data_IF_046762519649
#
_entry.id   IF_046762519649
#
_cell.length_a   1.000
_cell.length_b   1.000
_cell.length_c   1.000
_cell.angle_alpha   90.00
_cell.angle_beta   90.00
_cell.angle_gamma   90.00
#
_symmetry.space_group_name_H-M   'P 1'
#
loop_
_entity.id
_entity.type
_entity.pdbx_description
1 polymer ?
#
# COMPACT_ATOMS: atom_id res chain seq x y z
N UNK A 1 31.18 3.08 -12.15
CA UNK A 1 30.37 4.12 -11.27
C UNK A 1 29.31 3.16 -11.68
N UNK A 2 28.46 2.69 -10.49
CA UNK A 2 27.28 2.30 -10.72
C UNK A 2 26.00 3.20 -10.89
N UNK A 3 25.36 3.20 -11.77
CA UNK A 3 24.35 3.80 -12.11
C UNK A 3 23.15 3.54 -11.13
N UNK A 4 22.51 4.69 -10.19
CA UNK A 4 20.81 4.47 -9.69
C UNK A 4 20.10 3.85 -10.81
N UNK A 5 19.25 2.86 -10.55
CA UNK A 5 18.43 2.25 -11.48
C UNK A 5 17.07 3.56 -11.40
N UNK A 6 17.21 3.81 -12.72
CA UNK A 6 15.63 5.19 -12.78
C UNK A 6 14.28 4.82 -12.75
N UNK A 7 14.26 3.34 -12.66
CA UNK A 7 12.89 2.58 -12.79
C UNK A 7 13.21 1.77 -11.42
N UNK A 8 11.97 1.33 -10.90
CA UNK A 8 12.02 -0.05 -10.14
C UNK A 8 10.50 -0.37 -9.99
N UNK A 9 10.21 -1.55 -10.30
CA UNK A 9 9.29 -2.37 -10.14
C UNK A 9 9.06 -2.88 -8.41
N UNK A 10 7.66 -2.47 -7.89
CA UNK A 10 7.83 -2.67 -6.43
C UNK A 10 6.95 -3.75 -6.42
N UNK A 11 7.57 -4.55 -5.63
CA UNK A 11 6.31 -6.01 -5.17
C UNK A 11 5.39 -5.35 -4.02
N UNK A 12 4.01 -6.08 -4.49
CA UNK A 12 3.00 -6.02 -3.90
C UNK A 12 2.91 -5.96 -2.71
N UNK A 13 3.73 -6.80 -1.77
CA UNK A 13 3.97 -6.73 -0.84
C UNK A 13 4.66 -5.69 0.22
N UNK A 14 5.90 -4.64 -0.75
CA UNK A 14 5.94 -3.43 -0.38
C UNK A 14 5.12 -2.29 -0.15
N UNK A 15 4.10 -2.42 -1.09
CA UNK A 15 3.25 -1.16 -1.22
C UNK A 15 1.87 -2.21 0.17
N UNK A 16 1.86 -2.99 0.35
CA UNK A 16 0.80 -3.66 1.38
C UNK A 16 1.56 -3.10 2.93
N UNK A 17 2.63 -3.16 3.05
CA UNK A 17 3.46 -2.77 4.17
C UNK A 17 3.65 -1.16 4.44
N UNK A 18 3.56 -0.45 3.21
CA UNK A 18 3.03 0.83 3.42
C UNK A 18 1.81 1.48 3.75
N UNK A 19 1.33 1.02 2.83
CA UNK A 19 -0.55 1.45 2.63
C UNK A 19 -0.84 1.01 4.24
N UNK A 20 -0.64 -0.22 4.74
CA UNK A 20 -1.54 -1.39 5.80
C UNK A 20 -0.72 -0.87 7.40
N UNK A 21 -1.20 0.27 8.37
CA UNK A 21 -0.36 0.34 9.83
C UNK A 21 0.03 -0.67 10.32
N UNK A 22 -0.47 -1.92 10.10
CA UNK A 22 -0.69 -2.88 11.41
C UNK A 22 0.77 -3.68 10.52
N UNK A 23 1.72 -3.55 9.16
CA UNK A 23 2.35 -4.76 9.02
C UNK A 23 3.33 -4.14 9.65
N UNK A 24 4.21 -5.24 9.61
CA UNK A 24 5.16 -5.17 10.54
C UNK A 24 6.44 -4.49 9.53
N UNK A 25 6.16 -5.17 8.47
CA UNK A 25 7.49 -4.26 7.18
C UNK A 25 7.22 -2.65 7.23
N UNK A 26 6.47 -2.37 7.67
CA UNK A 26 5.48 -0.92 7.53
C UNK A 26 6.65 0.00 7.26
N UNK A 27 7.97 0.05 8.13
CA UNK A 27 8.85 1.19 8.62
C UNK A 27 9.76 0.86 7.89
N UNK A 28 10.75 -0.17 7.46
CA UNK A 28 10.92 -0.82 5.97
C UNK A 28 10.43 -0.28 5.43
N UNK A 29 9.00 -0.49 4.82
CA UNK A 29 8.78 -0.14 3.77
C UNK A 29 8.76 1.65 3.04
N UNK A 30 8.19 2.43 4.41
CA UNK A 30 8.14 3.67 4.37
C UNK A 30 9.97 4.50 4.30
N UNK A 31 10.97 3.57 4.70
CA UNK A 31 12.40 4.13 4.25
C UNK A 31 12.38 4.08 2.52
N UNK A 32 12.29 2.67 2.62
CA UNK A 32 12.34 2.39 0.96
C UNK A 32 11.93 3.10 -0.04
N UNK A 33 10.53 3.15 0.15
CA UNK A 33 10.06 4.23 -1.03
C UNK A 33 10.79 5.67 -0.41
N UNK A 34 11.03 6.67 0.98
CA UNK A 34 11.17 7.35 0.89
C UNK A 34 12.56 7.84 0.37
N UNK A 35 13.68 6.74 0.29
CA UNK A 35 14.79 7.10 0.05
C UNK A 35 14.53 7.01 -1.68
N UNK A 36 13.82 5.88 -2.23
CA UNK A 36 13.28 6.00 -3.87
C UNK A 36 12.91 7.13 -4.03
N UNK A 37 11.99 7.87 -3.98
CA UNK A 37 11.96 9.44 -3.87
C UNK A 37 12.94 10.42 -3.67
N UNK A 38 13.69 10.64 -2.68
CA UNK A 38 14.70 11.13 -2.59
C UNK A 38 16.50 11.34 -4.14
N UNK A 39 15.98 9.50 -4.02
CA UNK A 39 16.79 9.34 -5.20
C UNK A 39 16.42 10.10 -6.70
N UNK A 40 15.55 10.66 -6.58
CA UNK A 40 14.83 10.38 -8.20
C UNK A 40 14.48 9.30 -8.74
N UNK A 41 13.96 7.99 -8.17
CA UNK A 41 13.60 6.93 -9.14
C UNK A 41 12.20 6.52 -9.21
N UNK A 42 12.15 6.18 -10.22
CA UNK A 42 10.48 6.15 -10.77
C UNK A 42 9.65 4.59 -10.24
N UNK A 43 8.91 4.77 -9.10
CA UNK A 43 8.44 3.89 -8.32
C UNK A 43 7.33 3.00 -9.70
N UNK A 44 7.22 1.73 -9.64
CA UNK A 44 6.06 0.95 -10.79
C UNK A 44 5.54 0.14 -9.85
N UNK A 45 4.44 -0.19 -10.01
CA UNK A 45 3.68 -1.43 -9.67
C UNK A 45 2.76 -1.65 -10.92
N UNK A 46 2.75 -2.90 -10.48
CA UNK A 46 2.00 -4.07 -11.85
C UNK A 46 0.99 -3.92 -12.29
N UNK A 47 0.19 -3.45 -13.50
CA UNK A 47 -1.11 -3.20 -13.62
C UNK A 47 -2.17 -4.70 -13.95
N UNK A 48 -1.43 -5.48 -13.14
CA UNK A 48 -2.52 -6.18 -13.00
C UNK A 48 -2.70 -6.72 -11.62
N UNK A 49 -1.53 -5.78 -10.71
CA UNK A 49 -1.68 -5.88 -9.25
C UNK A 49 -2.91 -5.05 -8.63
N UNK A 50 -3.27 -4.09 -9.73
CA UNK A 50 -4.03 -3.04 -8.71
C UNK A 50 -5.41 -3.65 -8.15
N UNK A 51 -6.41 -4.54 -8.82
CA UNK A 51 -7.48 -5.05 -8.57
C UNK A 51 -7.04 -6.07 -7.03
N UNK A 52 -5.43 -6.50 -6.66
CA UNK A 52 -5.28 -7.43 -5.86
C UNK A 52 -4.89 -6.75 -4.64
N UNK A 53 -4.21 -5.89 -4.65
CA UNK A 53 -3.46 -4.40 -3.75
C UNK A 53 -4.93 -4.29 -3.51
N UNK A 54 -6.07 -3.02 -4.03
CA UNK A 54 -6.86 -2.81 -3.91
C UNK A 54 -7.99 -3.84 -2.55
N UNK A 55 -7.81 -5.15 -2.99
CA UNK A 55 -8.95 -6.48 -2.31
C UNK A 55 -8.09 -6.64 -1.26
N UNK A 56 -6.77 -6.54 -1.05
CA UNK A 56 -6.47 -6.62 0.02
C UNK A 56 -6.22 -5.74 1.03
N UNK A 57 -5.73 -4.21 0.55
CA UNK A 57 -5.94 -3.38 0.94
C UNK A 57 -7.04 -3.46 1.95
N UNK A 58 -8.25 -3.34 1.67
CA UNK A 58 -9.71 -3.26 2.31
C UNK A 58 -9.83 -4.65 2.74
N UNK A 59 -9.55 -5.67 2.57
CA UNK A 59 -9.72 -6.76 3.11
C UNK A 59 -8.54 -6.94 4.80
N UNK A 60 -7.47 -6.49 4.46
CA UNK A 60 -6.54 -6.25 6.04
C UNK A 60 -7.37 -5.11 6.94
N UNK A 61 -8.00 -3.78 6.28
CA UNK A 61 -8.44 -2.71 6.89
C UNK A 61 -9.63 -3.41 8.07
N UNK A 62 -10.28 -4.21 7.34
CA UNK A 62 -11.98 -4.71 7.85
C UNK A 62 -11.52 -5.62 8.78
N UNK A 63 -10.22 -6.51 8.70
CA UNK A 63 -9.42 -7.26 9.51
C UNK A 63 -9.35 -7.25 11.09
N UNK A 64 -8.68 -5.60 10.51
CA UNK A 64 -7.83 -5.28 11.96
C UNK A 64 -8.69 -4.62 12.37
N UNK A 65 -10.43 -3.77 12.14
CA UNK A 65 -10.98 -3.23 12.47
C UNK A 65 -12.08 -4.44 13.76
N UNK A 66 -12.02 -5.34 13.01
CA UNK A 66 -12.91 -6.72 13.69
C UNK A 66 -12.18 -6.59 14.69
N UNK A 67 -10.86 -6.94 14.89
CA UNK A 67 -10.00 -7.46 15.97
C UNK A 67 -9.94 -6.22 17.20
N UNK A 68 -10.14 -4.81 16.66
CA UNK A 68 -10.21 -3.85 17.47
C UNK A 68 -11.23 -3.02 18.34
N UNK A 69 -12.26 -3.75 17.57
CA UNK A 69 -13.60 -3.80 17.78
C UNK A 69 -14.88 -4.36 18.10
N UNK A 70 -14.37 -5.79 17.84
CA UNK A 70 -15.17 -6.89 17.71
C UNK A 70 -15.94 -7.04 16.76
N UNK A 71 -16.58 -6.35 16.41
CA UNK A 71 -17.87 -6.29 15.09
C UNK A 71 -17.14 -5.51 13.82
N UNK A 72 -17.89 -5.62 12.71
CA UNK A 72 -17.52 -5.15 11.64
C UNK A 72 -18.60 -4.01 11.45
N UNK A 73 -19.46 -3.06 11.39
CA UNK A 73 -20.38 -2.36 10.68
C UNK A 73 -20.22 -1.90 9.43
N UNK A 74 -21.62 -2.07 8.55
CA UNK A 74 -21.52 -1.11 7.06
C UNK A 74 -21.11 -0.03 7.01
N UNK A 75 -21.05 0.83 8.12
CA UNK A 75 -19.85 1.57 8.13
C UNK A 75 -18.51 2.31 7.80
N UNK A 76 -18.17 0.67 8.81
CA UNK A 76 -16.40 0.47 8.69
C UNK A 76 -16.20 0.10 7.37
N UNK A 77 -17.06 -0.83 7.18
CA UNK A 77 -17.16 -1.66 5.99
C UNK A 77 -16.85 -0.73 4.92
N UNK A 78 -17.28 0.45 4.83
CA UNK A 78 -17.54 1.20 3.38
C UNK A 78 -16.05 2.11 3.71
N UNK A 79 -15.94 1.96 4.89
CA UNK A 79 -14.78 3.24 4.96
C UNK A 79 -13.53 2.59 4.98
N UNK A 80 -13.34 1.20 4.89
CA UNK A 80 -12.24 0.38 4.22
C UNK A 80 -12.38 0.66 2.78
N UNK A 81 -13.77 -0.01 2.39
CA UNK A 81 -13.25 0.43 0.86
C UNK A 81 -12.74 1.84 0.55
N UNK A 82 -13.55 2.49 0.76
CA UNK A 82 -13.12 3.69 0.28
C UNK A 82 -11.30 3.63 0.53
N UNK A 83 -11.00 3.84 1.81
CA UNK A 83 -9.66 3.95 1.89
C UNK A 83 -9.16 3.45 0.80
N UNK A 84 -9.10 2.04 0.38
CA UNK A 84 -8.43 1.20 -0.50
C UNK A 84 -8.32 2.16 -1.85
N UNK A 85 -9.63 2.61 -2.07
CA UNK A 85 -9.57 3.49 -3.14
C UNK A 85 -8.72 4.75 -3.35
N UNK A 86 -8.54 5.23 -2.37
CA UNK A 86 -7.83 6.32 -1.98
C UNK A 86 -6.18 6.03 -1.78
N UNK A 87 -5.62 4.98 -1.43
CA UNK A 87 -4.58 3.90 -1.92
C UNK A 87 -4.27 4.25 -3.34
N UNK A 88 -4.99 3.13 -4.02
CA UNK A 88 -5.17 3.30 -5.41
C UNK A 88 -4.19 4.53 -6.05
N UNK A 89 -5.49 5.75 -5.33
CA UNK A 89 -5.55 6.81 -6.20
C UNK A 89 -3.98 7.44 -5.98
N UNK A 90 -3.09 7.38 -4.94
CA UNK A 90 -2.27 8.08 -4.49
C UNK A 90 -1.07 6.95 -5.57
N UNK A 91 -1.11 5.61 -5.96
CA UNK A 91 -0.22 4.77 -6.65
C UNK A 91 -0.49 5.40 -7.92
N UNK A 92 -1.47 5.98 -8.57
CA UNK A 92 -1.62 6.59 -10.17
C UNK A 92 -1.09 7.87 -10.40
N UNK A 93 -0.59 7.83 -9.18
CA UNK A 93 -0.07 9.30 -9.33
C UNK A 93 1.84 9.47 -9.39
N UNK A 94 2.22 8.02 -9.11
CA UNK A 94 3.62 8.00 -9.19
C UNK A 94 4.08 7.94 -10.32
#
# INVERSE_FOLDING_TARGET
>A
MSETPKRILVDTNVWLDYFIPSRRGRSVAIEFLRDACTAQVDLLYAATSSKDLFYLISSEHKAWYRREHGSLSPYAAAAATSLAWDCLSVLSQL
#
